data_IF_777985198782
#
_entry.id   IF_777985198782
#
_cell.length_a   1.000
_cell.length_b   1.000
_cell.length_c   1.000
_cell.angle_alpha   90.00
_cell.angle_beta   90.00
_cell.angle_gamma   90.00
#
_symmetry.space_group_name_H-M   'P 1'
#
loop_
_entity.id
_entity.type
_entity.pdbx_description
1 polymer ?
#
# COMPACT_ATOMS: atom_id res chain seq x y z
N UNK A 1 -3.11 -10.83 -13.74
CA UNK A 1 -1.59 -10.36 -12.71
C UNK A 1 -1.66 -9.13 -13.13
N UNK A 2 -1.75 -7.79 -12.44
CA UNK A 2 -1.33 -6.39 -12.39
C UNK A 2 -0.06 -5.98 -13.14
N UNK A 3 0.29 -5.39 -13.90
CA UNK A 3 1.67 -4.55 -13.98
C UNK A 3 2.03 -3.87 -12.49
N UNK A 4 3.34 -4.12 -12.61
CA UNK A 4 4.15 -3.39 -11.32
C UNK A 4 5.76 -2.62 -11.44
N UNK A 5 5.70 -1.85 -10.92
CA UNK A 5 7.41 -0.97 -11.27
C UNK A 5 7.58 -0.75 -9.79
N UNK A 6 9.12 -1.07 -9.90
CA UNK A 6 9.82 -0.62 -8.24
C UNK A 6 10.67 0.81 -9.08
N UNK A 7 10.10 1.86 -8.00
CA UNK A 7 10.34 3.22 -8.41
C UNK A 7 10.24 3.58 -6.76
N UNK A 8 11.39 4.90 -6.82
CA UNK A 8 11.41 5.61 -5.61
C UNK A 8 10.48 6.18 -5.41
N UNK A 9 10.21 7.21 -4.13
CA UNK A 9 8.87 7.72 -3.67
C UNK A 9 9.20 8.90 -2.65
N UNK A 10 9.09 9.91 -2.39
CA UNK A 10 9.17 10.69 -1.63
C UNK A 10 8.27 10.43 -0.33
N UNK A 11 7.02 10.51 -0.52
CA UNK A 11 5.76 10.66 0.62
C UNK A 11 5.25 9.60 0.50
N UNK A 12 5.32 8.12 0.04
CA UNK A 12 4.41 7.21 -0.47
C UNK A 12 4.82 6.06 -0.13
N UNK A 13 4.19 4.79 0.16
CA UNK A 13 5.50 3.49 -0.02
C UNK A 13 4.84 2.61 -1.18
N UNK A 14 3.79 2.97 -2.15
CA UNK A 14 2.85 2.73 -2.90
C UNK A 14 2.03 3.96 -3.57
N UNK A 15 1.66 3.09 -4.93
CA UNK A 15 0.53 4.23 -5.56
C UNK A 15 -0.22 3.01 -6.68
N UNK A 16 -1.16 3.11 -6.96
CA UNK A 16 -2.41 2.56 -8.08
C UNK A 16 -2.41 3.65 -9.25
N UNK A 17 -2.02 3.33 -10.56
CA UNK A 17 -2.27 4.68 -11.94
C UNK A 17 -3.76 3.90 -12.26
N UNK A 18 -4.43 5.07 -12.63
CA UNK A 18 -5.31 5.05 -13.39
C UNK A 18 -5.62 3.69 -14.33
N UNK A 19 -4.31 3.11 -14.82
CA UNK A 19 -4.64 2.14 -16.16
C UNK A 19 -4.43 0.59 -15.35
N UNK A 20 -4.35 0.71 -13.80
CA UNK A 20 -3.82 -0.33 -12.88
C UNK A 20 -2.87 -1.06 -12.60
N UNK A 21 -1.72 -0.16 -13.41
CA UNK A 21 -0.34 -0.25 -12.64
C UNK A 21 0.02 0.06 -11.58
N UNK A 22 0.64 -0.46 -10.99
CA UNK A 22 0.91 -0.46 -9.22
C UNK A 22 2.36 -0.08 -9.51
N UNK A 23 2.74 0.90 -8.34
CA UNK A 23 3.93 1.41 -8.39
C UNK A 23 4.00 0.98 -7.03
N UNK A 24 5.40 0.64 -6.36
CA UNK A 24 5.66 0.28 -5.55
C UNK A 24 7.35 0.80 -5.02
N UNK A 25 7.01 1.63 -3.72
CA UNK A 25 8.35 2.02 -3.27
C UNK A 25 9.55 0.92 -2.67
N UNK A 26 10.85 1.34 -3.21
CA UNK A 26 11.82 0.11 -2.68
C UNK A 26 12.16 0.26 -1.13
N UNK A 27 12.11 1.67 -0.30
CA UNK A 27 12.15 1.26 1.05
C UNK A 27 11.04 0.05 1.78
N UNK A 28 10.19 -0.69 1.32
CA UNK A 28 9.43 -1.09 1.35
C UNK A 28 9.90 -2.45 2.07
N UNK A 29 11.06 -2.97 1.67
CA UNK A 29 12.37 -4.05 1.91
C UNK A 29 13.05 -3.79 2.94
N UNK A 30 12.23 -2.37 4.07
CA UNK A 30 13.16 -1.98 5.62
C UNK A 30 11.54 -2.89 6.01
N UNK A 31 10.35 -2.71 5.72
CA UNK A 31 9.30 -2.87 6.26
C UNK A 31 9.25 -4.06 6.42
N UNK A 32 8.03 -4.70 8.18
CA UNK A 32 7.57 -5.73 7.96
C UNK A 32 7.19 -6.27 7.19
N UNK A 33 7.05 -8.21 6.45
CA UNK A 33 6.56 -8.44 5.59
C UNK A 33 4.59 -8.10 5.79
N UNK A 34 4.22 -8.04 6.60
CA UNK A 34 2.90 -7.85 7.07
C UNK A 34 2.78 -6.19 6.10
N UNK A 35 3.44 -5.71 6.28
CA UNK A 35 3.18 -4.11 5.90
C UNK A 35 3.60 -4.06 4.48
N UNK A 36 4.61 -4.76 3.98
CA UNK A 36 4.31 -5.06 2.38
C UNK A 36 3.18 -5.86 2.13
N UNK A 37 2.94 -6.42 2.59
CA UNK A 37 1.42 -7.54 1.96
C UNK A 37 0.40 -6.26 1.98
N UNK A 38 0.67 -5.23 3.11
CA UNK A 38 -0.83 -4.46 3.27
C UNK A 38 -0.68 -3.06 2.20
N UNK A 39 0.62 -3.06 1.51
CA UNK A 39 0.61 -2.15 0.86
C UNK A 39 0.08 -2.30 -0.79
N UNK A 40 0.39 -3.90 -0.74
CA UNK A 40 0.23 -4.16 -2.21
C UNK A 40 -1.47 -4.52 -2.23
N UNK A 41 -2.00 -5.26 -1.25
CA UNK A 41 -3.76 -5.26 -1.13
C UNK A 41 -3.98 -3.89 -1.16
N UNK A 42 -3.68 -2.60 -0.64
CA UNK A 42 -4.28 -1.38 -0.64
C UNK A 42 -4.03 -0.88 -1.99
N UNK A 43 -2.96 -1.16 -2.96
CA UNK A 43 -3.21 -0.76 -3.99
C UNK A 43 -3.56 -1.99 -5.45
N UNK A 44 -3.91 -3.19 -5.05
CA UNK A 44 -4.58 -3.73 -5.82
C UNK A 44 -6.18 -3.48 -5.29
N UNK A 45 -6.80 -3.11 -3.79
CA UNK A 45 -7.85 -2.53 -3.56
C UNK A 45 -8.17 -1.38 -4.38
N UNK A 46 -7.12 -0.82 -4.75
CA UNK A 46 -7.69 0.56 -6.04
C UNK A 46 -8.19 0.31 -7.46
N UNK A 47 -7.95 -0.65 -7.69
CA UNK A 47 -8.26 -1.12 -8.90
C UNK A 47 -9.49 -1.52 -9.20
N UNK A 48 -10.31 -1.71 -7.80
CA UNK A 48 -11.66 -2.16 -7.89
C UNK A 48 -12.64 -0.61 -7.51
N UNK A 49 -11.77 -0.19 -6.41
CA UNK A 49 -12.23 1.11 -5.58
C UNK A 49 -11.01 2.55 -5.63
N UNK A 50 -11.49 3.64 -6.65
CA UNK A 50 -10.66 4.32 -7.05
C UNK A 50 -10.30 5.10 -6.09
N UNK A 51 -10.97 5.47 -5.18
CA UNK A 51 -10.97 6.02 -3.57
C UNK A 51 -10.91 5.26 -2.36
N UNK A 52 -10.75 5.82 -1.25
CA UNK A 52 -10.93 5.32 0.24
C UNK A 52 -12.29 5.43 0.62
N UNK A 53 -13.39 4.66 -0.11
CA UNK A 53 -14.82 4.97 0.33
C UNK A 53 -15.17 3.86 1.37
N UNK A 54 -16.12 3.40 1.93
CA UNK A 54 -17.07 2.52 2.78
C UNK A 54 -16.78 1.22 2.10
N UNK A 55 -16.76 0.94 0.59
CA UNK A 55 -16.58 0.14 -0.50
C UNK A 55 -14.78 -0.66 -0.24
N UNK A 56 -14.11 0.56 -0.56
CA UNK A 56 -12.54 0.19 -0.47
C UNK A 56 -12.27 -0.55 1.06
N UNK A 57 -12.93 0.31 1.78
CA UNK A 57 -12.20 -0.37 3.36
C UNK A 57 -12.87 -1.61 3.82
N UNK A 58 -14.09 -2.01 2.88
CA UNK A 58 -14.82 -3.11 3.61
C UNK A 58 -14.36 -4.64 2.77
N UNK A 59 -13.81 -4.09 1.18
CA UNK A 59 -12.47 -5.31 0.62
C UNK A 59 -11.34 -5.05 0.92
N UNK A 60 -10.87 -4.31 1.51
CA UNK A 60 -9.42 -4.21 2.25
C UNK A 60 -9.17 -4.92 3.70
N UNK A 61 -10.82 -5.14 4.42
CA UNK A 61 -10.75 -5.84 5.45
C UNK A 61 -11.43 -7.30 5.08
N UNK A 62 -11.88 -7.94 3.47
CA UNK A 62 -12.28 -8.25 3.51
C UNK A 62 -10.77 -9.31 3.45
N UNK A 63 -9.81 -8.69 2.63
CA UNK A 63 -8.87 -9.69 2.59
C UNK A 63 -7.43 -9.24 3.71
N UNK A 64 -7.45 -8.10 4.67
CA UNK A 64 -6.82 -8.25 5.07
C UNK A 64 -7.99 -8.05 6.52
N UNK A 65 -8.04 -8.48 7.47
CA UNK A 65 -8.87 -7.77 8.60
C UNK A 65 -8.34 -7.34 9.82
N UNK A 66 -7.14 -7.34 10.07
CA UNK A 66 -6.11 -6.56 11.01
C UNK A 66 -5.23 -5.74 10.21
N UNK A 67 -5.58 -5.01 8.68
CA UNK A 67 -4.95 -4.05 8.34
C UNK A 67 -4.75 -2.37 9.31
N UNK A 68 -5.43 -2.17 10.00
CA UNK A 68 -5.82 -1.14 11.08
C UNK A 68 -4.08 -1.36 11.71
N UNK A 69 -4.17 -2.38 12.44
CA UNK A 69 -2.99 -2.30 13.08
C UNK A 69 -1.50 -2.47 12.47
N UNK A 70 -1.74 -2.70 11.20
CA UNK A 70 -0.36 -3.69 10.52
C UNK A 70 -0.07 -1.89 9.38
N UNK A 71 -1.22 -1.23 9.39
CA UNK A 71 -1.25 0.23 8.95
C UNK A 71 -0.62 1.35 10.15
N UNK A 72 -1.11 1.15 11.21
CA UNK A 72 -0.46 1.83 12.43
C UNK A 72 0.87 1.57 12.63
N UNK A 73 1.64 0.34 12.28
CA UNK A 73 3.04 -0.25 12.61
C UNK A 73 3.66 0.81 11.34
N UNK A 74 3.08 0.52 9.94
CA UNK A 74 3.73 0.92 8.37
C UNK A 74 4.19 2.35 8.48
N UNK A 75 2.70 3.16 9.00
CA UNK A 75 2.88 4.58 9.48
C UNK A 75 4.18 5.34 10.92
N UNK A 76 4.19 4.43 11.56
CA UNK A 76 5.17 4.66 12.44
C UNK A 76 6.66 4.53 11.82
N UNK A 77 7.11 4.27 10.78
CA UNK A 77 8.18 3.55 9.75
C UNK A 77 8.29 4.50 8.51
N UNK A 78 7.02 5.61 8.24
CA UNK A 78 7.28 6.22 6.78
C UNK A 78 8.40 7.61 7.85
N UNK A 79 7.84 8.01 8.85
CA UNK A 79 8.91 8.71 9.41
C UNK A 79 10.39 8.63 9.05
N UNK A 80 11.10 7.32 9.54
CA UNK A 80 12.23 6.75 9.31
C UNK A 80 13.33 6.74 7.92
N UNK A 81 11.97 6.50 6.74
CA UNK A 81 12.15 5.74 5.31
C UNK A 81 12.04 6.90 4.23
N UNK A 82 10.86 8.06 4.74
CA UNK A 82 9.96 8.45 3.74
C UNK A 82 10.36 10.12 3.76
N UNK A 83 11.32 10.72 4.85
CA UNK A 83 11.88 12.31 5.35
C UNK A 83 13.03 12.14 4.56
N UNK A 84 13.63 11.96 3.61
CA UNK A 84 15.02 12.17 3.04
C UNK A 84 14.89 12.96 1.96
#
# INVERSE_FOLDING_TARGET
>A
IPSFRIMPMQKQWGSCSAKGTLMLNPHLIKAPKECIDYVILHELCHIAEYNHSERFWRLLTSVMPNWKEVKSKLDGMAELYLNE
#
